data_IF_924448598032
#
_entry.id   IF_924448598032
#
_cell.length_a   1.000
_cell.length_b   1.000
_cell.length_c   1.000
_cell.angle_alpha   90.00
_cell.angle_beta   90.00
_cell.angle_gamma   90.00
#
_symmetry.space_group_name_H-M   'P 1'
#
loop_
_entity.id
_entity.type
_entity.pdbx_description
1 polymer ?
#
# COMPACT_ATOMS: atom_id res chain seq x y z
N UNK A 1 16.84 -7.64 -54.28
CA UNK A 1 17.35 -6.32 -53.30
C UNK A 1 16.00 -6.07 -52.29
N UNK A 2 16.48 -6.16 -51.12
CA UNK A 2 15.73 -5.81 -49.88
C UNK A 2 16.07 -4.19 -49.72
N UNK A 3 14.68 -3.92 -49.84
CA UNK A 3 14.49 -2.12 -49.37
C UNK A 3 14.78 -2.09 -47.75
N UNK A 4 15.99 -1.47 -47.68
CA UNK A 4 16.54 -0.95 -45.94
C UNK A 4 15.86 0.38 -45.90
N UNK A 5 14.73 0.28 -44.82
CA UNK A 5 13.88 1.07 -44.23
C UNK A 5 14.79 2.14 -43.82
N UNK A 6 14.86 3.07 -43.89
CA UNK A 6 16.09 4.42 -43.27
C UNK A 6 15.41 4.75 -42.16
N UNK A 7 13.98 5.09 -42.20
CA UNK A 7 13.12 5.25 -40.93
C UNK A 7 12.69 3.91 -40.66
N UNK A 8 13.46 2.84 -40.20
CA UNK A 8 12.93 1.75 -38.85
C UNK A 8 13.43 2.31 -37.58
N UNK A 9 12.65 2.78 -37.05
CA UNK A 9 13.16 3.19 -35.23
C UNK A 9 13.95 1.98 -34.68
N UNK A 10 14.83 2.16 -34.34
CA UNK A 10 15.54 1.28 -33.45
C UNK A 10 14.66 0.28 -33.07
N UNK A 11 14.28 -1.23 -33.04
CA UNK A 11 13.62 -1.78 -32.17
C UNK A 11 14.12 -1.39 -30.45
N UNK A 12 14.24 -0.72 -30.17
CA UNK A 12 13.96 -0.37 -28.48
C UNK A 12 12.94 -1.51 -28.08
N UNK A 13 13.37 -3.20 -28.35
CA UNK A 13 12.43 -4.05 -28.05
C UNK A 13 12.73 -3.87 -26.31
N UNK A 14 11.21 -3.05 -26.29
CA UNK A 14 11.05 -2.77 -24.47
C UNK A 14 10.88 -4.79 -24.45
N UNK A 15 12.06 -5.24 -23.71
CA UNK A 15 11.87 -6.39 -22.95
C UNK A 15 10.76 -6.71 -21.94
N UNK A 16 9.69 -6.86 -22.69
CA UNK A 16 8.53 -7.28 -21.64
C UNK A 16 9.07 -8.56 -20.56
N UNK A 17 9.94 -8.13 -19.84
CA UNK A 17 10.67 -9.18 -19.13
C UNK A 17 9.48 -10.18 -18.22
N UNK A 18 9.13 -11.23 -19.02
CA UNK A 18 8.86 -12.57 -18.68
C UNK A 18 9.44 -12.56 -17.09
N UNK A 19 9.15 -12.09 -16.10
CA UNK A 19 9.73 -12.65 -14.76
C UNK A 19 8.75 -13.90 -14.13
N UNK A 20 9.82 -15.20 -14.39
CA UNK A 20 9.10 -16.81 -13.69
C UNK A 20 9.20 -16.61 -12.02
N UNK A 21 9.22 -14.86 -11.65
CA UNK A 21 9.10 -15.04 -9.94
C UNK A 21 8.71 -13.44 -9.97
N UNK A 22 8.67 -13.29 -8.36
CA UNK A 22 8.99 -11.87 -7.76
C UNK A 22 10.38 -11.81 -8.04
N UNK A 23 10.71 -10.44 -8.33
CA UNK A 23 12.01 -9.74 -8.45
C UNK A 23 12.03 -8.47 -7.98
N UNK A 24 13.40 -8.34 -7.16
CA UNK A 24 13.66 -7.27 -6.44
C UNK A 24 13.59 -6.03 -7.67
N UNK A 25 13.38 -4.68 -7.15
CA UNK A 25 13.18 -3.46 -8.19
C UNK A 25 13.69 -2.48 -6.68
N UNK A 26 15.07 -2.05 -7.24
CA UNK A 26 15.30 -0.70 -5.88
C UNK A 26 15.16 -1.27 -4.61
N UNK A 27 14.29 -0.03 -4.26
CA UNK A 27 13.69 -0.32 -2.74
C UNK A 27 12.12 -0.99 -2.56
N UNK A 28 12.07 -1.58 -4.12
CA UNK A 28 10.19 -1.62 -4.14
C UNK A 28 10.67 -3.51 -4.80
N UNK A 29 9.04 -4.01 -4.62
CA UNK A 29 9.99 -5.71 -5.39
C UNK A 29 8.35 -5.69 -6.55
N UNK A 30 9.06 -5.97 -7.88
CA UNK A 30 8.28 -6.15 -8.78
C UNK A 30 7.23 -7.38 -9.19
N UNK A 31 6.28 -7.50 -8.85
CA UNK A 31 5.45 -8.20 -8.62
C UNK A 31 4.43 -9.02 -10.38
N UNK A 32 4.87 -9.94 -10.97
CA UNK A 32 4.36 -10.26 -12.04
C UNK A 32 2.69 -10.55 -12.00
N UNK A 33 2.36 -9.87 -13.39
CA UNK A 33 0.50 -10.33 -13.45
C UNK A 33 0.30 -11.81 -13.16
N UNK A 34 -0.73 -12.08 -12.25
CA UNK A 34 -1.43 -12.86 -11.69
C UNK A 34 -0.17 -13.72 -10.89
N UNK A 35 0.77 -13.28 -10.34
CA UNK A 35 1.90 -13.78 -9.39
C UNK A 35 1.06 -13.20 -7.84
N UNK A 36 1.58 -14.21 -7.03
CA UNK A 36 1.17 -13.76 -5.33
C UNK A 36 2.90 -13.23 -4.66
N UNK A 37 3.16 -12.34 -3.84
CA UNK A 37 4.05 -12.33 -2.98
C UNK A 37 4.65 -13.83 -2.24
N UNK A 38 6.00 -14.05 -2.17
CA UNK A 38 6.47 -15.44 -1.67
C UNK A 38 6.07 -15.61 -0.25
N UNK A 39 5.62 -16.41 0.19
CA UNK A 39 5.04 -16.53 1.63
C UNK A 39 5.68 -16.46 2.96
N UNK A 40 6.22 -15.39 2.87
CA UNK A 40 7.35 -14.75 3.70
C UNK A 40 7.22 -13.50 4.05
N UNK A 41 7.53 -13.31 5.09
CA UNK A 41 7.48 -11.61 6.41
C UNK A 41 8.33 -11.11 5.54
N UNK A 42 7.19 -9.91 5.49
CA UNK A 42 7.79 -8.44 4.83
C UNK A 42 8.45 -7.85 5.46
N UNK A 43 8.72 -7.83 6.70
CA UNK A 43 9.07 -7.19 7.48
C UNK A 43 10.97 -7.76 8.24
N UNK A 44 10.45 -9.08 8.55
CA UNK A 44 12.14 -9.67 8.89
C UNK A 44 12.34 -10.89 7.74
N UNK A 45 11.76 -11.56 7.05
CA UNK A 45 11.72 -12.19 6.29
C UNK A 45 11.82 -13.93 6.74
N UNK A 46 11.18 -13.75 7.88
CA UNK A 46 10.68 -15.20 8.43
C UNK A 46 9.73 -15.71 8.27
N UNK A 47 9.28 -17.22 7.75
CA UNK A 47 8.60 -18.04 7.16
C UNK A 47 6.94 -17.48 7.94
N UNK A 48 6.31 -16.91 6.93
CA UNK A 48 5.03 -16.35 7.70
C UNK A 48 4.37 -17.82 7.63
N UNK A 49 3.89 -17.63 9.04
CA UNK A 49 2.27 -18.16 9.81
C UNK A 49 0.84 -17.95 9.10
N UNK A 50 0.57 -19.29 8.57
CA UNK A 50 -0.76 -19.48 8.04
C UNK A 50 -0.98 -19.03 6.87
N UNK A 51 -2.32 -18.99 5.90
CA UNK A 51 -2.52 -19.07 4.71
C UNK A 51 -2.50 -17.05 4.57
N UNK A 52 -1.34 -16.63 3.57
CA UNK A 52 -1.49 -15.15 3.50
C UNK A 52 -2.83 -14.16 3.09
N UNK A 53 -3.34 -13.56 3.47
CA UNK A 53 -4.95 -13.08 3.61
C UNK A 53 -4.64 -11.76 2.02
N UNK A 54 -5.56 -12.40 0.97
CA UNK A 54 -5.43 -11.77 0.23
C UNK A 54 -5.90 -10.21 -0.08
N UNK A 55 -5.36 -9.92 -0.64
CA UNK A 55 -5.81 -8.03 -0.19
C UNK A 55 -6.00 -7.37 -1.60
N UNK A 56 -6.94 -6.81 -2.19
CA UNK A 56 -6.84 -6.26 -3.45
C UNK A 56 -6.51 -4.40 -3.33
N UNK A 57 -5.61 -4.44 -3.81
CA UNK A 57 -4.92 -3.28 -3.62
C UNK A 57 -5.50 -2.12 -4.86
N UNK A 58 -5.28 -1.12 -4.65
CA UNK A 58 -6.27 -0.38 -6.08
C UNK A 58 -4.96 0.69 -5.56
N UNK A 59 -4.93 0.90 -7.65
CA UNK A 59 -4.14 1.91 -7.65
C UNK A 59 -4.38 2.94 -8.44
N UNK A 60 -4.25 4.24 -8.27
CA UNK A 60 -4.77 5.44 -9.25
C UNK A 60 -4.03 6.47 -9.42
N UNK A 61 -3.72 6.35 -11.05
CA UNK A 61 -2.39 7.40 -12.27
C UNK A 61 -3.03 8.94 -10.62
N UNK A 62 -2.15 9.27 -10.85
CA UNK A 62 -2.11 10.89 -10.22
C UNK A 62 -2.40 11.96 -11.39
N UNK A 63 -2.59 11.64 -12.18
CA UNK A 63 -2.75 12.43 -13.09
C UNK A 63 -4.42 13.08 -13.43
N UNK A 64 -5.09 12.05 -12.82
CA UNK A 64 -6.53 12.58 -12.97
C UNK A 64 -7.03 13.30 -12.02
N UNK A 65 -6.55 13.80 -10.83
CA UNK A 65 -7.25 14.85 -9.75
C UNK A 65 -6.79 16.01 -10.27
N UNK A 66 -6.63 16.59 -11.80
CA UNK A 66 -7.06 17.79 -12.39
C UNK A 66 -8.66 17.87 -12.67
N UNK A 67 -9.12 16.39 -12.89
CA UNK A 67 -10.83 16.33 -13.12
C UNK A 67 -11.23 16.74 -11.79
N UNK A 68 -10.76 16.49 -10.64
CA UNK A 68 -11.44 17.02 -9.49
C UNK A 68 -11.50 18.47 -9.49
N UNK A 69 -10.70 19.74 -10.05
CA UNK A 69 -11.02 21.03 -10.26
C UNK A 69 -11.97 21.10 -10.95
N UNK A 70 -12.67 20.07 -12.06
CA UNK A 70 -13.50 20.56 -12.82
C UNK A 70 -15.03 20.17 -12.74
N UNK A 71 -14.96 18.69 -12.02
CA UNK A 71 -16.03 18.26 -11.28
C UNK A 71 -16.11 17.27 -10.70
N UNK A 72 -16.52 17.11 -9.45
CA UNK A 72 -16.37 15.50 -8.57
C UNK A 72 -17.11 14.57 -8.37
N UNK A 73 -18.45 14.60 -9.22
CA UNK A 73 -18.78 13.49 -10.20
C UNK A 73 -17.86 12.98 -11.44
N UNK A 74 -17.86 13.86 -12.09
CA UNK A 74 -17.04 13.08 -13.17
C UNK A 74 -15.46 12.49 -12.97
N UNK A 75 -15.08 13.22 -11.89
CA UNK A 75 -13.52 12.31 -11.28
C UNK A 75 -14.17 11.09 -10.64
N UNK A 76 -15.21 10.72 -9.76
CA UNK A 76 -15.70 9.63 -9.18
C UNK A 76 -15.82 8.60 -10.20
N UNK A 77 -16.38 8.86 -11.68
CA UNK A 77 -16.99 7.97 -12.58
C UNK A 77 -15.55 7.68 -13.22
N UNK A 78 -14.47 8.81 -13.62
CA UNK A 78 -13.16 7.98 -14.47
C UNK A 78 -12.59 7.54 -13.48
N UNK A 79 -12.42 8.00 -12.13
CA UNK A 79 -11.95 7.07 -11.24
C UNK A 79 -12.28 5.53 -10.98
N UNK A 80 -13.83 5.24 -11.09
CA UNK A 80 -13.79 3.93 -11.05
C UNK A 80 -14.17 3.46 -12.36
N UNK A 81 -13.44 3.75 -13.59
CA UNK A 81 -13.65 3.28 -14.85
C UNK A 81 -11.70 2.94 -14.88
N UNK A 82 -10.81 3.90 -14.63
CA UNK A 82 -9.35 3.84 -14.53
C UNK A 82 -8.56 2.87 -13.77
N UNK A 83 -9.08 3.03 -12.48
CA UNK A 83 -8.50 1.92 -11.49
C UNK A 83 -7.96 0.82 -11.81
N UNK A 84 -6.42 0.87 -11.64
CA UNK A 84 -5.96 -0.91 -11.46
C UNK A 84 -5.88 -1.67 -10.29
N UNK A 85 -6.35 -2.82 -10.21
CA UNK A 85 -6.50 -3.25 -8.92
C UNK A 85 -5.41 -4.53 -9.42
N UNK A 86 -4.71 -4.74 -8.43
CA UNK A 86 -3.99 -6.02 -8.10
C UNK A 86 -3.97 -7.03 -6.66
N UNK A 87 -4.34 -8.32 -7.03
CA UNK A 87 -4.13 -9.00 -5.82
C UNK A 87 -3.38 -8.94 -5.11
N UNK A 88 -2.56 -9.22 -4.09
CA UNK A 88 -1.29 -8.89 -3.46
C UNK A 88 -1.77 -9.71 -2.09
N UNK A 89 -1.10 -10.80 -1.46
CA UNK A 89 -1.20 -11.39 -0.40
C UNK A 89 0.20 -11.06 0.52
N UNK A 90 0.08 -9.98 1.06
CA UNK A 90 1.40 -9.55 1.91
C UNK A 90 1.32 -10.32 3.30
N UNK A 91 2.43 -11.09 3.63
CA UNK A 91 2.35 -12.23 4.28
C UNK A 91 3.10 -11.71 5.82
N UNK A 92 2.75 -11.86 6.97
CA UNK A 92 3.65 -11.68 8.41
C UNK A 92 3.75 -12.92 8.77
N UNK A 93 4.71 -12.44 9.83
CA UNK A 93 5.38 -13.67 11.00
C UNK A 93 3.76 -13.48 11.89
N UNK A 94 3.86 -14.33 12.64
CA UNK A 94 2.82 -13.92 14.03
C UNK A 94 3.69 -12.88 15.17
N UNK A 95 4.87 -12.38 15.22
CA UNK A 95 4.86 -11.52 16.09
C UNK A 95 5.02 -10.04 15.52
N UNK A 96 5.09 -9.56 14.36
CA UNK A 96 4.74 -8.68 13.47
C UNK A 96 2.98 -8.65 13.31
N UNK A 97 2.16 -9.67 13.30
CA UNK A 97 1.07 -9.46 13.04
C UNK A 97 0.11 -9.22 14.59
N UNK A 98 0.64 -10.04 15.41
CA UNK A 98 0.38 -9.58 17.14
C UNK A 98 0.63 -8.21 17.18
N UNK A 99 2.07 -7.74 17.35
CA UNK A 99 2.26 -6.00 17.48
C UNK A 99 1.52 -5.10 16.90
N UNK A 100 0.86 -5.86 15.03
CA UNK A 100 0.01 -4.97 14.60
C UNK A 100 -1.19 -4.85 15.45
N UNK A 101 -1.89 -6.15 15.73
CA UNK A 101 -3.14 -6.11 15.67
C UNK A 101 -3.11 -4.82 17.59
N UNK A 102 -2.31 -5.37 18.46
CA UNK A 102 -1.96 -4.82 19.58
C UNK A 102 -1.88 -3.17 19.29
N UNK A 103 -1.07 -2.07 18.22
CA UNK A 103 -1.03 -1.05 17.57
C UNK A 103 -2.62 -1.02 17.49
N UNK A 104 -3.32 -1.74 16.68
CA UNK A 104 -4.64 -1.12 16.45
C UNK A 104 -5.95 -1.15 17.37
N UNK A 105 -5.78 -2.23 18.35
CA UNK A 105 -6.32 -2.17 19.28
C UNK A 105 -6.07 -1.16 20.46
N UNK A 106 -4.39 -0.44 20.40
CA UNK A 106 -4.43 0.88 21.58
C UNK A 106 -4.83 1.93 20.54
N UNK A 107 -4.84 2.00 19.66
CA UNK A 107 -4.91 3.36 18.62
C UNK A 107 -6.45 3.63 18.64
N UNK A 108 -7.12 2.40 18.70
CA UNK A 108 -8.77 2.20 18.66
C UNK A 108 -9.27 2.51 20.19
N UNK A 109 -8.65 2.39 21.40
CA UNK A 109 -9.13 2.51 22.67
C UNK A 109 -8.46 3.76 22.61
N UNK A 110 -6.86 4.60 22.48
CA UNK A 110 -7.19 5.75 22.51
C UNK A 110 -7.90 6.50 21.85
N UNK A 111 -8.46 6.68 20.56
CA UNK A 111 -9.72 7.29 19.68
C UNK A 111 -10.47 7.31 20.36
N UNK A 112 -11.38 6.03 20.61
CA UNK A 112 -12.47 6.22 21.73
C UNK A 112 -12.67 6.57 23.11
N UNK A 113 -11.40 6.43 23.87
CA UNK A 113 -11.22 6.67 25.02
C UNK A 113 -11.01 8.51 24.66
N UNK A 114 -10.47 8.97 24.20
CA UNK A 114 -10.25 10.56 24.07
C UNK A 114 -11.73 11.25 23.90
N UNK A 115 -12.55 10.57 22.72
CA UNK A 115 -13.78 10.67 22.42
C UNK A 115 -14.73 10.50 23.25
N UNK A 116 -15.19 9.59 24.00
CA UNK A 116 -15.29 9.70 25.85
C UNK A 116 -15.24 10.76 26.58
N UNK A 117 -13.95 10.71 26.64
CA UNK A 117 -13.39 12.16 27.62
C UNK A 117 -14.01 13.13 27.35
N UNK A 118 -13.99 13.79 26.27
CA UNK A 118 -14.51 15.06 25.19
C UNK A 118 -16.12 14.95 26.05
N UNK A 119 -17.11 13.91 25.49
CA UNK A 119 -18.66 14.35 26.29
C UNK A 119 -18.99 14.31 27.46
N UNK A 120 -17.95 13.72 27.89
CA UNK A 120 -17.96 13.78 29.60
C UNK A 120 -17.82 14.84 30.16
N UNK A 121 -16.62 15.71 29.81
CA UNK A 121 -15.89 16.93 30.00
C UNK A 121 -17.51 17.96 29.95
N UNK A 122 -18.03 17.71 28.29
CA UNK A 122 -18.98 18.45 27.99
C UNK A 122 -20.17 18.24 28.71
N UNK A 123 -20.38 17.28 28.70
CA UNK A 123 -21.90 16.70 29.79
C UNK A 123 -21.64 16.82 31.73
N UNK A 124 -20.56 17.17 31.60
CA UNK A 124 -20.27 17.53 33.08
C UNK A 124 -20.11 19.27 33.75
N UNK A 125 -20.59 19.85 32.48
CA UNK A 125 -19.92 21.62 32.19
C UNK A 125 -18.66 21.92 33.19
N UNK A 126 -17.70 21.02 32.89
CA UNK A 126 -16.43 21.17 33.29
C UNK A 126 -15.87 22.26 32.92
N UNK A 127 -15.45 23.57 32.92
CA UNK A 127 -14.84 24.38 32.10
C UNK A 127 -13.36 23.61 32.22
N UNK A 128 -12.75 23.11 31.25
CA UNK A 128 -11.51 22.47 30.80
C UNK A 128 -11.15 22.20 29.31
N UNK A 129 -9.74 22.52 29.27
CA UNK A 129 -8.82 22.11 27.62
C UNK A 129 -9.84 20.87 26.95
N UNK A 130 -10.88 20.85 26.80
CA UNK A 130 -11.22 19.79 25.57
C UNK A 130 -10.64 19.30 24.73
N UNK A 131 -10.76 20.93 23.74
CA UNK A 131 -9.39 20.60 22.39
C UNK A 131 -8.39 19.78 22.74
N UNK A 132 -7.62 19.45 24.15
CA UNK A 132 -6.50 18.68 24.60
C UNK A 132 -6.98 17.21 23.95
N UNK A 133 -8.29 16.66 24.62
CA UNK A 133 -8.37 15.39 24.10
C UNK A 133 -8.63 15.23 22.81
N UNK A 134 -9.12 16.28 21.82
CA UNK A 134 -9.95 16.49 20.45
C UNK A 134 -7.90 16.35 19.63
N UNK A 135 -7.35 16.65 20.14
CA UNK A 135 -5.52 16.90 19.49
C UNK A 135 -5.30 15.45 19.65
N UNK A 136 -5.64 14.16 21.10
CA UNK A 136 -4.96 13.45 21.25
C UNK A 136 -5.74 12.23 20.43
N UNK A 137 -6.54 12.06 20.11
CA UNK A 137 -7.53 11.13 19.28
C UNK A 137 -7.33 11.73 17.78
N UNK A 138 -7.01 13.18 17.58
CA UNK A 138 -6.57 13.36 16.06
C UNK A 138 -5.18 12.66 15.80
N UNK A 139 -4.10 13.18 16.75
CA UNK A 139 -2.38 12.47 16.94
C UNK A 139 -2.78 10.63 17.27
N UNK A 140 -3.78 10.04 17.77
CA UNK A 140 -3.81 8.90 17.69
C UNK A 140 -4.51 7.74 16.28
N UNK A 141 -5.26 8.46 15.90
CA UNK A 141 -5.88 8.51 14.55
C UNK A 141 -4.93 8.51 13.66
N UNK A 142 -4.04 9.64 13.55
CA UNK A 142 -2.85 9.81 12.49
C UNK A 142 -1.93 8.45 13.21
N UNK A 143 -1.24 8.12 13.86
CA UNK A 143 -0.43 7.30 14.38
C UNK A 143 -1.01 5.80 13.96
N UNK A 144 -2.03 5.74 14.24
CA UNK A 144 -2.56 4.28 13.97
C UNK A 144 -2.76 4.20 12.57
N UNK A 145 -3.22 4.95 11.14
CA UNK A 145 -3.74 5.67 10.30
C UNK A 145 -2.28 4.66 9.71
N UNK A 146 -0.88 5.69 9.88
CA UNK A 146 0.24 5.53 9.50
C UNK A 146 0.67 4.09 9.92
N UNK A 147 0.80 3.60 11.31
CA UNK A 147 1.70 2.38 11.32
C UNK A 147 0.57 1.18 10.60
N UNK A 148 -0.12 0.71 10.17
CA UNK A 148 -1.41 -0.08 9.68
C UNK A 148 -1.26 -0.50 8.33
N UNK A 149 -0.45 1.07 7.88
CA UNK A 149 0.03 0.78 6.19
C UNK A 149 1.32 -0.28 6.05
N UNK A 150 0.70 -1.60 5.62
CA UNK A 150 1.94 -2.04 5.08
C UNK A 150 2.67 -2.33 4.13
N UNK A 151 1.96 -1.87 3.27
CA UNK A 151 2.41 -2.11 1.59
C UNK A 151 1.93 -0.91 0.70
N UNK A 152 2.80 -0.65 -0.13
CA UNK A 152 2.18 0.94 -1.02
C UNK A 152 2.26 0.66 -2.27
N UNK A 153 1.48 0.36 -3.12
CA UNK A 153 1.75 0.21 -4.53
C UNK A 153 2.09 1.63 -5.36
N UNK A 154 3.05 1.85 -5.69
CA UNK A 154 3.69 2.41 -6.54
C UNK A 154 3.22 2.35 -7.67
N UNK A 155 3.11 1.76 -8.58
CA UNK A 155 2.95 1.20 -10.07
C UNK A 155 2.57 0.46 -10.52
N UNK A 156 1.43 0.23 -11.53
CA UNK A 156 0.93 -1.00 -12.37
C UNK A 156 1.03 -1.23 -13.47
N UNK A 157 1.69 -1.60 -14.15
CA UNK A 157 1.69 -1.77 -15.77
C UNK A 157 1.36 -2.86 -15.98
N UNK A 158 1.33 -3.09 -17.54
CA UNK A 158 0.70 -3.75 -18.00
C UNK A 158 0.69 -5.66 -17.49
N UNK A 159 2.40 -5.98 -17.11
CA UNK A 159 3.08 -6.68 -17.22
C UNK A 159 3.23 -7.41 -14.89
N UNK A 160 2.63 -5.97 -14.67
CA UNK A 160 2.75 -6.53 -13.12
C UNK A 160 2.53 -5.60 -12.45
N UNK A 161 2.69 -5.36 -10.89
CA UNK A 161 2.99 -4.18 -10.13
C UNK A 161 4.34 -4.35 -9.69
N UNK A 162 4.72 -2.91 -9.20
CA UNK A 162 5.94 -2.75 -8.53
C UNK A 162 5.61 -2.22 -6.76
N UNK A 163 6.01 -2.90 -5.95
CA UNK A 163 5.61 -2.25 -4.61
C UNK A 163 6.43 -2.16 -3.56
N UNK A 164 5.86 -1.33 -2.93
CA UNK A 164 7.09 -0.74 -1.88
C UNK A 164 6.71 -0.99 -0.64
N UNK A 165 7.77 -1.03 0.48
CA UNK A 165 7.00 -0.66 1.91
C UNK A 165 7.85 -2.42 2.75
N UNK A 166 8.76 -2.96 2.41
CA UNK A 166 9.19 -4.27 2.17
C UNK A 166 10.97 -3.87 3.07
N UNK A 167 11.14 -4.57 4.24
CA UNK A 167 12.44 -4.63 5.11
C UNK A 167 13.49 -4.91 3.94
N UNK A 168 14.80 -4.65 4.12
CA UNK A 168 15.58 -4.94 3.54
C UNK A 168 16.10 -6.50 3.39
N UNK A 169 15.78 -7.14 4.56
CA UNK A 169 15.61 -9.05 5.05
C UNK A 169 15.09 -9.78 3.63
N UNK A 170 13.90 -8.69 3.46
CA UNK A 170 12.88 -9.82 2.45
C UNK A 170 13.65 -9.28 1.37
N UNK A 171 13.80 -8.35 0.72
CA UNK A 171 14.26 -7.24 -0.49
C UNK A 171 16.10 -8.57 -0.96
N UNK A 172 16.51 -8.33 0.75
CA UNK A 172 17.94 -9.84 -0.02
C UNK A 172 17.73 -11.28 -0.52
N UNK A 173 16.22 -10.95 -0.01
CA UNK A 173 15.93 -12.73 -0.76
C UNK A 173 15.67 -12.79 -1.71
N UNK A 174 15.09 -11.96 -2.63
CA UNK A 174 14.63 -11.71 -3.99
C UNK A 174 15.74 -11.69 -4.74
N UNK A 175 15.46 -12.23 -6.02
CA UNK A 175 16.60 -12.42 -7.29
C UNK A 175 16.55 -10.75 -7.48
N UNK A 176 17.63 -10.52 -8.19
CA UNK A 176 18.04 -9.41 -9.08
C UNK A 176 17.81 -8.94 -10.00
N UNK A 177 16.81 -8.12 -10.84
CA UNK A 177 16.72 -7.81 -12.52
C UNK A 177 18.64 -7.97 -12.63
N UNK A 178 18.59 -8.93 -13.58
CA UNK A 178 20.05 -9.17 -14.44
C UNK A 178 19.90 -7.82 -15.57
#
# INVERSE_FOLDING_TARGET
MSVVNPYQSPAAELEVRHHDGCVRDGLGVFVPRGMDLPPRCIRCNAPAAGTPKRRTMYWHSSGWYVLILLNLVLYAIVALIVRKRVQLSPALCEPHRRRRRTLLAVGLVAFFGSLAAILGIEMADIDGPSWLFGLLAFAALVATVINVRLVRVTHIDEGGARVVGFDRSYLDGLPRPH
#
